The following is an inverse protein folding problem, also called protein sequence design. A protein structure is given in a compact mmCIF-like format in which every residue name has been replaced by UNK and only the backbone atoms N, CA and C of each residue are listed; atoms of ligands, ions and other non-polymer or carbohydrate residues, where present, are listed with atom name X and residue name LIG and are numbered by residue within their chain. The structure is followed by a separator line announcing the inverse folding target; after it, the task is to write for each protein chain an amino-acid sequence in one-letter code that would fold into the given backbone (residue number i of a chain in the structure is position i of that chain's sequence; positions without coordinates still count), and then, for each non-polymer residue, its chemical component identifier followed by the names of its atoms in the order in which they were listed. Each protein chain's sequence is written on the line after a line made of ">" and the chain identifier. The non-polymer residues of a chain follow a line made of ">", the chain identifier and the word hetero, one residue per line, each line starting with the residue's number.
data_IF_976259834770
#
_entry.id   IF_976259834770
#
_cell.length_a   1.000
_cell.length_b   1.000
_cell.length_c   1.000
_cell.angle_alpha   90.00
_cell.angle_beta   90.00
_cell.angle_gamma   90.00
#
_symmetry.space_group_name_H-M   'P 1'
#
loop_
_entity.id
_entity.type
_entity.pdbx_description
1 polymer ?
#
# COMPACT_ATOMS: atom_id res chain seq x y z
N UNK A 1 -6.14 -2.56 10.04
CA UNK A 1 -6.16 -3.61 10.86
C UNK A 1 -6.32 -3.66 12.48
N UNK A 2 -6.35 -4.62 13.22
CA UNK A 2 -6.29 -4.49 14.56
C UNK A 2 -5.90 -5.89 15.42
N UNK A 3 -4.89 -5.97 16.43
CA UNK A 3 -4.59 -6.88 16.65
C UNK A 3 -4.53 -6.40 17.68
N UNK A 4 -5.45 -7.02 18.73
CA UNK A 4 -5.32 -6.17 20.06
C UNK A 4 -5.44 -7.39 20.79
N UNK A 5 -4.04 -7.47 21.93
CA UNK A 5 -3.55 -8.45 22.82
C UNK A 5 -4.58 -7.98 24.21
N UNK A 6 -5.24 -8.94 24.46
CA UNK A 6 -5.65 -8.20 25.99
C UNK A 6 -5.38 -9.42 26.59
N UNK A 7 -4.40 -9.44 27.74
CA UNK A 7 -4.27 -10.25 29.06
C UNK A 7 -5.16 -10.13 29.71
N UNK A 8 -5.73 -11.19 30.09
CA UNK A 8 -7.18 -11.12 31.37
C UNK A 8 -6.61 -12.09 32.25
N UNK A 9 -6.95 -12.15 33.58
CA UNK A 9 -6.91 -12.70 34.83
C UNK A 9 -7.51 -13.70 34.73
N UNK A 10 -6.99 -15.43 34.99
CA UNK A 10 -7.20 -16.10 34.76
C UNK A 10 -8.64 -17.13 35.42
N UNK A 11 -8.49 -16.03 36.67
CA UNK A 11 -9.37 -17.00 37.78
C UNK A 11 -10.81 -15.77 37.66
N UNK A 12 -10.72 -14.65 37.25
CA UNK A 12 -11.92 -13.10 37.23
C UNK A 12 -12.47 -13.17 36.49
N UNK A 13 -11.45 -13.49 35.17
CA UNK A 13 -11.75 -12.44 33.64
C UNK A 13 -11.46 -11.49 33.70
N UNK A 14 -10.76 -10.81 34.73
CA UNK A 14 -10.51 -9.22 35.06
C UNK A 14 -9.44 -8.91 33.65
N UNK A 15 -9.60 -8.04 32.84
CA UNK A 15 -8.56 -7.43 31.87
C UNK A 15 -7.38 -6.88 32.63
N UNK A 16 -6.25 -7.41 32.47
CA UNK A 16 -4.96 -6.80 33.21
C UNK A 16 -4.12 -6.47 32.40
N UNK A 17 -4.06 -6.52 31.25
CA UNK A 17 -3.18 -5.36 30.05
C UNK A 17 -3.82 -5.20 29.10
N UNK A 18 -3.82 -4.60 28.26
CA UNK A 18 -4.64 -4.54 26.86
C UNK A 18 -2.98 -3.75 25.82
N UNK A 19 -2.61 -3.95 25.01
CA UNK A 19 -1.99 -3.37 23.64
C UNK A 19 -2.30 -3.91 22.23
N UNK A 20 -1.88 -2.91 21.42
CA UNK A 20 -2.09 -2.89 20.31
C UNK A 20 -0.70 -3.41 19.67
N UNK A 21 -0.69 -4.42 18.99
CA UNK A 21 0.61 -5.40 18.31
C UNK A 21 0.50 -4.75 16.70
N UNK A 22 -0.20 -3.63 16.56
CA UNK A 22 0.08 -3.16 15.41
C UNK A 22 1.52 -2.02 15.41
N UNK A 23 2.27 -1.90 15.03
CA UNK A 23 3.23 -0.88 15.52
C UNK A 23 3.49 -0.63 13.76
N UNK A 24 3.58 1.06 13.55
CA UNK A 24 4.02 1.50 12.45
C UNK A 24 5.78 1.27 12.51
N UNK A 25 5.64 0.74 11.17
CA UNK A 25 7.58 0.40 10.53
C UNK A 25 7.62 1.59 9.77
N UNK A 26 9.08 1.68 9.79
CA UNK A 26 9.84 2.41 8.34
C UNK A 26 10.38 1.50 7.49
N UNK A 27 9.68 1.23 6.20
CA UNK A 27 10.64 0.46 5.04
C UNK A 27 11.48 0.97 4.72
N UNK A 28 12.02 0.34 4.17
CA UNK A 28 12.76 1.21 2.35
C UNK A 28 12.45 0.96 1.19
N UNK A 29 11.53 1.61 0.46
CA UNK A 29 11.45 1.00 -1.21
C UNK A 29 12.72 1.14 -2.08
N UNK A 30 12.59 0.26 -2.86
CA UNK A 30 13.40 0.45 -4.12
C UNK A 30 12.42 0.11 -5.09
N UNK A 31 12.25 1.58 -5.49
CA UNK A 31 11.10 2.19 -6.28
C UNK A 31 11.88 2.01 -8.14
N UNK A 32 10.56 1.99 -9.14
CA UNK A 32 11.41 1.99 -10.42
C UNK A 32 11.50 3.63 -10.83
N UNK A 33 10.61 4.41 -10.27
CA UNK A 33 10.96 5.66 -10.45
C UNK A 33 10.97 7.03 -9.81
N UNK A 34 11.14 6.79 -8.43
CA UNK A 34 11.72 7.50 -7.23
C UNK A 34 13.15 7.23 -6.37
N UNK A 35 14.11 6.03 -6.80
CA UNK A 35 14.75 5.59 -6.49
C UNK A 35 14.64 5.11 -5.30
N UNK A 36 15.42 4.99 -4.21
CA UNK A 36 15.41 4.60 -2.82
C UNK A 36 14.54 5.23 -1.96
N UNK A 37 13.62 5.14 -1.34
CA UNK A 37 12.30 5.59 -0.54
C UNK A 37 12.12 5.48 0.99
N UNK A 38 11.35 6.09 1.95
CA UNK A 38 11.15 5.59 2.99
C UNK A 38 9.63 5.52 2.46
N UNK A 39 9.05 3.99 3.34
CA UNK A 39 7.94 3.32 3.23
C UNK A 39 7.44 3.58 4.47
N UNK A 40 6.26 4.04 5.10
CA UNK A 40 5.36 3.50 6.24
C UNK A 40 4.28 2.34 6.11
N UNK A 41 5.40 1.30 6.80
CA UNK A 41 4.38 -0.19 6.77
C UNK A 41 3.97 -0.90 8.48
N UNK A 42 3.29 -1.46 8.41
CA UNK A 42 2.83 -2.03 9.48
C UNK A 42 3.63 -3.41 9.92
N UNK A 43 4.16 -3.61 10.77
CA UNK A 43 4.81 -4.75 11.46
C UNK A 43 3.32 -5.40 12.22
N UNK A 44 3.62 -6.69 11.66
CA UNK A 44 2.40 -7.67 12.04
C UNK A 44 3.23 -9.19 12.14
N UNK A 45 2.76 -9.49 13.48
CA UNK A 45 3.82 -10.95 14.18
C UNK A 45 5.85 -11.02 13.98
N UNK A 46 5.83 -11.67 12.55
CA UNK A 46 7.20 -11.38 11.92
C UNK A 46 7.28 -10.73 10.96
N UNK A 47 6.49 -10.25 10.25
CA UNK A 47 5.96 -9.86 8.49
C UNK A 47 5.69 -8.19 8.87
N UNK A 48 6.12 -7.46 8.17
CA UNK A 48 5.74 -6.15 7.67
C UNK A 48 4.70 -6.23 6.88
N UNK A 49 3.94 -5.56 6.80
CA UNK A 49 2.51 -5.34 5.65
C UNK A 49 2.82 -4.02 5.09
N UNK A 50 2.61 -4.09 3.71
CA UNK A 50 2.71 -2.76 2.99
C UNK A 50 1.37 -1.74 3.48
N UNK A 51 1.11 -1.54 4.76
CA UNK A 51 0.39 -0.81 4.88
C UNK A 51 0.76 0.44 5.53
N UNK A 52 0.26 1.72 5.28
CA UNK A 52 0.34 2.99 5.76
C UNK A 52 -0.84 3.04 6.54
N UNK A 53 -0.35 2.89 7.93
CA UNK A 53 -1.82 3.19 8.98
C UNK A 53 -1.58 4.89 9.51
N UNK A 54 -0.21 5.84 9.58
CA UNK A 54 -0.40 7.23 9.34
C UNK A 54 -1.75 7.68 8.09
N UNK A 55 -1.75 7.09 7.30
CA UNK A 55 -2.46 7.76 6.30
C UNK A 55 -3.89 7.30 6.00
N UNK A 56 -4.18 6.89 6.75
CA UNK A 56 -5.61 6.55 6.90
C UNK A 56 -5.88 5.35 6.93
N UNK A 57 -4.40 4.20 6.47
CA UNK A 57 -4.79 3.15 6.55
C UNK A 57 -4.40 2.31 4.92
N UNK A 58 -4.06 3.21 4.45
CA UNK A 58 -3.89 2.79 2.80
C UNK A 58 -3.12 1.30 2.39
N UNK A 59 -3.03 0.44 1.93
CA UNK A 59 -2.74 -0.48 1.75
C UNK A 59 -2.57 -0.68 0.22
N UNK A 60 -1.34 -1.80 -0.31
CA UNK A 60 -1.31 -2.20 -1.67
C UNK A 60 -0.87 -3.48 -1.87
N UNK A 61 -2.21 -4.04 -2.67
CA UNK A 61 -2.57 -5.66 -3.46
C UNK A 61 -1.85 -5.74 -4.72
N UNK A 62 -1.03 -7.45 -4.66
CA UNK A 62 -0.83 -7.93 -5.82
C UNK A 62 -1.99 -9.32 -6.35
N UNK A 63 -2.24 -8.14 -7.62
CA UNK A 63 -3.66 -8.78 -8.46
C UNK A 63 -2.89 -9.96 -8.83
N UNK A 64 -1.60 -10.29 -9.38
CA UNK A 64 -0.84 -11.71 -9.65
C UNK A 64 -1.33 -11.84 -11.36
N UNK A 65 -1.75 -10.85 -11.93
CA UNK A 65 -2.40 -10.48 -13.38
C UNK A 65 -3.81 -10.75 -13.70
N UNK A 66 -4.03 -11.16 -12.41
CA UNK A 66 -5.86 -11.25 -12.26
C UNK A 66 -6.59 -9.79 -12.75
N UNK A 67 -7.49 -9.63 -13.26
CA UNK A 67 -8.64 -8.59 -13.37
C UNK A 67 -9.70 -8.20 -12.44
N UNK A 68 -9.80 -8.99 -11.22
CA UNK A 68 -10.91 -8.55 -10.51
C UNK A 68 -10.44 -9.26 -9.06
N UNK A 69 -11.15 -8.44 -7.81
CA UNK A 69 -11.51 -8.61 -6.78
C UNK A 69 -10.37 -7.75 -5.82
N UNK A 70 -9.97 -7.78 -4.36
CA UNK A 70 -8.94 -7.05 -4.33
C UNK A 70 -7.32 -7.82 -4.12
N UNK A 71 -7.22 -9.02 -4.57
CA UNK A 71 -5.46 -8.94 -4.64
C UNK A 71 -5.26 -9.65 -3.20
N UNK A 72 -3.57 -9.99 -3.01
CA UNK A 72 -3.48 -10.72 -1.82
C UNK A 72 -2.08 -9.42 -1.59
N UNK A 73 -2.76 -9.12 0.05
CA UNK A 73 -1.93 -8.13 0.64
C UNK A 73 -0.59 -8.16 0.44
N UNK A 74 0.83 -7.44 -0.10
CA UNK A 74 1.68 -7.14 -0.10
C UNK A 74 2.68 -7.43 1.60
N UNK A 75 2.98 -8.72 1.71
CA UNK A 75 4.25 -8.77 3.07
C UNK A 75 5.34 -8.84 2.70
N UNK A 76 6.41 -8.49 3.68
CA UNK A 76 7.74 -8.57 3.47
C UNK A 76 8.18 -9.22 4.76
N UNK A 77 9.75 -9.69 5.00
CA UNK A 77 10.20 -10.18 6.20
C UNK A 77 11.36 -9.50 6.31
N UNK A 78 11.78 -8.33 5.59
CA UNK A 78 13.03 -7.47 5.77
C UNK A 78 12.79 -6.05 5.95
N UNK A 79 11.91 -5.88 5.32
CA UNK A 79 11.07 -4.52 5.18
C UNK A 79 11.69 -3.72 3.97
N UNK A 80 12.41 -4.21 3.10
CA UNK A 80 13.16 -3.52 2.26
C UNK A 80 11.90 -3.92 0.71
N UNK A 81 11.31 -3.32 0.40
CA UNK A 81 10.54 -3.35 -0.72
C UNK A 81 11.05 -3.21 -2.05
N UNK A 82 11.04 -5.02 -2.76
CA UNK A 82 11.49 -4.28 -4.43
C UNK A 82 12.76 -4.16 -4.58
N UNK A 83 13.38 -4.48 -5.60
CA UNK A 83 15.29 -4.10 -6.64
C UNK A 83 14.96 -2.69 -6.72
N UNK A 84 14.46 -1.87 -7.59
CA UNK A 84 14.75 -0.72 -7.51
C UNK A 84 14.28 -1.37 -9.11
N UNK A 85 14.39 -2.38 -9.83
CA UNK A 85 14.54 -2.28 -11.50
C UNK A 85 13.15 -2.84 -12.13
N UNK A 86 13.00 -2.97 -13.47
CA UNK A 86 11.51 -3.54 -14.03
C UNK A 86 11.60 -4.99 -14.02
N UNK A 87 10.45 -5.72 -13.54
CA UNK A 87 10.15 -7.00 -13.63
C UNK A 87 9.01 -7.49 -13.70
N UNK A 88 8.88 -8.36 -14.87
CA UNK A 88 7.66 -9.04 -15.17
C UNK A 88 7.25 -9.97 -14.07
N UNK A 89 7.89 -10.42 -13.56
CA UNK A 89 7.11 -10.86 -11.60
C UNK A 89 6.36 -10.21 -10.97
N UNK A 90 5.23 -10.69 -11.09
CA UNK A 90 4.03 -10.38 -10.03
C UNK A 90 4.74 -10.04 -8.68
N UNK A 91 5.53 -11.21 -8.08
CA UNK A 91 6.19 -11.57 -6.92
C UNK A 91 7.47 -10.25 -6.64
N UNK A 92 7.74 -9.94 -7.69
CA UNK A 92 8.64 -8.67 -7.58
C UNK A 92 7.77 -7.59 -6.77
N UNK A 93 8.43 -6.98 -6.01
CA UNK A 93 7.68 -6.00 -5.11
C UNK A 93 7.85 -4.38 -5.58
N UNK A 94 8.48 -3.71 -6.40
CA UNK A 94 9.28 -2.48 -7.11
C UNK A 94 8.14 -1.63 -7.58
N UNK A 95 7.08 -2.34 -8.16
CA UNK A 95 5.56 -2.06 -8.35
C UNK A 95 4.82 -1.26 -7.06
N UNK A 96 4.88 -2.14 -6.45
CA UNK A 96 4.09 -2.09 -5.24
C UNK A 96 4.82 -1.23 -4.05
N UNK A 97 6.51 -1.33 -4.19
CA UNK A 97 6.85 -0.02 -3.43
C UNK A 97 6.26 1.71 -4.49
N UNK A 98 6.41 1.03 -5.36
CA UNK A 98 6.10 2.67 -6.27
C UNK A 98 4.54 3.32 -5.92
N UNK A 99 3.94 2.14 -6.21
CA UNK A 99 2.21 2.69 -5.87
C UNK A 99 2.06 3.15 -4.53
N UNK A 100 2.91 2.54 -3.30
CA UNK A 100 2.85 2.83 -1.91
C UNK A 100 3.20 4.19 -1.48
N UNK A 101 4.59 4.68 -2.36
CA UNK A 101 5.13 5.64 -2.14
C UNK A 101 4.52 7.03 -3.11
N UNK A 102 3.60 6.82 -4.43
CA UNK A 102 2.59 7.49 -4.64
C UNK A 102 1.56 7.77 -3.94
N UNK A 103 0.93 7.02 -3.42
CA UNK A 103 0.08 7.43 -2.45
C UNK A 103 0.00 7.88 -1.24
N UNK A 104 1.06 7.81 -0.76
CA UNK A 104 2.18 8.67 1.03
C UNK A 104 2.20 10.13 0.26
N UNK A 105 2.77 10.62 -1.12
CA UNK A 105 3.10 11.56 -1.31
C UNK A 105 2.04 12.62 -1.80
N UNK A 106 0.93 12.10 -2.66
CA UNK A 106 -0.34 12.21 -2.63
C UNK A 106 -0.87 12.54 -1.73
N UNK A 107 -1.20 11.81 -0.61
CA UNK A 107 -1.59 12.23 0.40
C UNK A 107 -1.42 13.27 1.87
N UNK A 108 0.37 13.20 1.43
CA UNK A 108 0.89 14.41 2.15
C UNK A 108 0.76 15.90 1.18
N UNK A 109 0.47 15.76 -0.10
CA UNK A 109 0.25 16.90 -0.97
C UNK A 109 -0.90 17.59 -0.66
N UNK A 110 -2.06 16.56 -0.58
CA UNK A 110 -3.36 17.11 -0.08
C UNK A 110 -3.74 17.36 0.81
N UNK A 111 -2.89 16.65 2.15
CA UNK A 111 -2.97 17.67 3.57
C UNK A 111 -2.43 18.59 3.70
N UNK A 112 -1.20 19.24 3.10
CA UNK A 112 -0.14 20.26 3.51
C UNK A 112 -0.82 21.01 2.34
N UNK A 113 -1.60 20.87 1.21
CA UNK A 113 -1.79 22.38 0.78
C UNK A 113 -3.03 22.80 0.76
N UNK A 114 -3.75 21.78 1.10
CA UNK A 114 -5.26 22.05 1.26
C UNK A 114 -5.83 21.40 2.59
N UNK A 115 -5.24 21.16 3.66
CA UNK A 115 -5.64 20.78 4.57
C UNK A 115 -6.83 19.43 4.53
N UNK A 116 -6.79 18.73 3.03
CA UNK A 116 -7.41 17.73 2.92
C UNK A 116 -6.74 16.54 3.78
N UNK A 117 -7.58 15.36 4.12
CA UNK A 117 -7.67 14.21 4.99
C UNK A 117 -7.94 13.16 4.21
N UNK A 118 -7.21 12.56 3.43
CA UNK A 118 -7.75 11.19 2.42
C UNK A 118 -8.60 11.75 1.48
N UNK A 119 -8.97 11.39 0.70
CA UNK A 119 -9.76 11.80 -0.87
C UNK A 119 -11.43 12.14 -0.63
N UNK A 120 -12.01 11.52 0.70
CA UNK A 120 -13.04 12.15 1.35
C UNK A 120 -13.28 13.09 2.29
N UNK A 121 -11.85 13.35 2.66
CA UNK A 121 -11.82 14.09 3.83
C UNK A 121 -12.04 13.80 5.22
N UNK A 122 -12.16 12.54 5.20
CA UNK A 122 -12.52 12.28 6.62
C UNK A 122 -11.76 10.76 7.31
N UNK A 123 -10.23 11.47 6.76
CA UNK A 123 -9.07 10.52 7.40
C UNK A 123 -8.81 8.79 6.89
N UNK A 124 -9.52 8.60 5.81
CA UNK A 124 -9.55 7.03 5.50
C UNK A 124 -8.88 6.80 4.32
N UNK A 125 -8.29 6.27 4.18
CA UNK A 125 -7.12 5.86 2.66
C UNK A 125 -7.96 5.19 1.91
N UNK A 126 -7.46 4.55 0.42
CA UNK A 126 -7.64 4.09 -0.64
C UNK A 126 -6.80 2.99 -0.29
N UNK A 127 -6.78 1.83 -1.10
CA UNK A 127 -5.81 1.57 -1.49
C UNK A 127 -5.41 1.26 -2.87
N UNK A 128 -4.14 0.68 -3.09
CA UNK A 128 -3.71 0.36 -4.30
C UNK A 128 -3.59 -1.66 -4.68
N UNK A 129 -3.58 -1.57 -6.12
CA UNK A 129 -4.02 -3.06 -6.66
C UNK A 129 -2.57 -2.50 -7.86
N UNK A 130 -1.19 -3.59 -7.52
CA UNK A 130 -0.47 -3.72 -8.87
C UNK A 130 -0.82 -5.15 -9.77
N UNK A 131 -0.23 -5.22 -10.27
CA UNK A 131 0.34 -6.55 -11.16
C UNK A 131 -1.35 -6.62 -11.42
N UNK A 132 -2.06 -5.61 -12.70
CA UNK A 132 -3.52 -5.88 -12.48
C UNK A 132 -3.32 -6.36 -14.20
N UNK A 133 -3.76 -7.48 -14.53
CA UNK A 133 -4.04 -7.98 -16.16
C UNK A 133 -2.42 -8.34 -16.37
N UNK A 134 -2.48 -8.84 -17.78
CA UNK A 134 -0.76 -9.32 -18.39
C UNK A 134 -1.25 -8.53 -19.81
N UNK A 135 0.18 -7.53 -20.02
CA UNK A 135 0.71 -7.02 -20.70
C UNK A 135 -0.42 -5.54 -20.87
N UNK A 136 -1.34 -5.09 -19.23
CA UNK A 136 -2.06 -4.00 -19.51
C UNK A 136 -1.28 -2.97 -19.44
N UNK A 137 -1.61 -1.96 -20.41
CA UNK A 137 -0.86 -0.73 -21.17
C UNK A 137 -1.67 0.34 -20.36
N UNK A 138 -2.48 0.21 -18.69
CA UNK A 138 -3.17 1.34 -18.12
C UNK A 138 -3.31 1.34 -16.69
N UNK A 139 -3.32 2.63 -16.42
CA UNK A 139 -4.06 2.84 -14.70
C UNK A 139 -5.17 3.43 -14.42
N UNK A 140 -5.94 3.22 -13.58
CA UNK A 140 -7.23 3.82 -13.02
C UNK A 140 -7.85 3.20 -11.73
N UNK A 141 -8.48 4.41 -11.59
CA UNK A 141 -9.49 4.64 -10.71
C UNK A 141 -10.81 4.28 -10.69
N UNK A 142 -11.19 2.90 -9.42
CA UNK A 142 -12.57 2.78 -9.28
C UNK A 142 -13.44 3.25 -8.26
N UNK A 143 -14.06 3.63 -8.33
CA UNK A 143 -15.23 4.24 -7.17
C UNK A 143 -15.90 2.98 -6.59
N UNK A 144 -16.26 1.41 -7.24
CA UNK A 144 -16.59 1.14 -6.53
C UNK A 144 -15.81 -0.14 -5.55
N UNK A 145 -15.32 0.11 -5.56
CA UNK A 145 -13.58 -0.51 -5.02
C UNK A 145 -13.24 0.40 -4.10
N UNK A 146 -13.17 2.04 -4.30
CA UNK A 146 -12.32 2.69 -3.74
C UNK A 146 -10.99 2.78 -4.23
N UNK A 147 -10.22 2.48 -5.06
CA UNK A 147 -8.97 2.21 -5.47
C UNK A 147 -8.49 2.62 -6.36
N UNK A 148 -7.17 2.82 -6.29
CA UNK A 148 -6.01 2.73 -7.44
C UNK A 148 -5.43 1.02 -8.26
N UNK A 149 -5.55 1.05 -9.33
CA UNK A 149 -5.42 -0.02 -10.11
C UNK A 149 -4.44 0.16 -11.24
N UNK A 150 -3.07 -0.22 -11.24
CA UNK A 150 -2.06 0.18 -11.69
C UNK A 150 -1.80 -1.55 -13.06
N UNK A 151 -1.84 -1.68 -14.13
CA UNK A 151 -1.54 -2.46 -15.09
C UNK A 151 1.15 -2.27 -15.39
N UNK A 152 1.23 -3.41 -15.05
CA UNK A 152 2.51 -3.53 -15.94
C UNK A 152 3.10 -3.38 -16.90
N UNK A 153 2.55 -2.86 -17.98
CA UNK A 153 2.56 -2.31 -18.99
C UNK A 153 3.56 -2.99 -20.10
N UNK A 154 3.12 -2.65 -21.59
CA UNK A 154 4.42 -3.51 -22.09
C UNK A 154 5.23 -4.46 -21.72
N UNK A 155 5.03 -6.05 -21.96
CA UNK A 155 5.89 -6.77 -21.65
C UNK A 155 6.17 -7.13 -20.25
N UNK A 156 4.56 -6.73 -19.50
CA UNK A 156 5.06 -6.62 -17.72
C UNK A 156 6.37 -5.93 -17.13
N UNK A 157 6.89 -5.35 -17.61
CA UNK A 157 7.72 -4.60 -17.65
C UNK A 157 8.13 -3.08 -17.47
N UNK A 158 6.69 -3.02 -17.44
CA UNK A 158 6.52 -1.12 -17.14
C UNK A 158 5.54 -0.67 -16.97
N UNK A 159 5.62 -0.86 -15.37
CA UNK A 159 4.23 -0.62 -14.42
C UNK A 159 3.91 0.82 -14.72
N UNK A 160 2.85 0.33 -15.12
CA UNK A 160 1.85 2.59 -14.49
C UNK A 160 1.95 2.76 -12.98
N UNK A 161 3.36 2.84 -12.25
CA UNK A 161 3.55 3.24 -11.20
C UNK A 161 4.29 4.67 -10.85
N UNK A 162 4.33 5.47 -11.72
CA UNK A 162 5.04 6.59 -11.50
C UNK A 162 4.11 7.75 -10.69
N UNK A 163 5.38 8.35 -9.82
CA UNK A 163 4.45 9.01 -8.43
C UNK A 163 3.33 10.09 -9.39
N UNK A 164 3.47 10.56 -10.75
CA UNK A 164 2.35 11.72 -11.13
C UNK A 164 1.47 10.94 -11.97
N UNK A 165 1.38 9.45 -12.13
CA UNK A 165 0.37 8.57 -12.71
C UNK A 165 -0.46 8.23 -11.54
N UNK A 166 0.27 8.15 -10.18
CA UNK A 166 -0.57 7.50 -9.00
C UNK A 166 -0.86 8.46 -8.01
N UNK A 167 -0.71 9.94 -8.14
CA UNK A 167 -1.04 10.93 -7.89
C UNK A 167 -2.54 11.19 -8.66
N UNK A 168 -2.36 11.41 -10.12
CA UNK A 168 -3.56 11.45 -11.35
C UNK A 168 -4.64 10.12 -11.07
N UNK A 169 -4.60 8.72 -10.54
CA UNK A 169 -5.17 8.08 -10.66
C UNK A 169 -6.09 8.52 -8.47
N UNK A 170 -5.22 8.83 -7.80
CA UNK A 170 -5.89 9.23 -6.58
C UNK A 170 -6.60 10.10 -7.05
N UNK A 171 -6.58 11.27 -7.51
CA UNK A 171 -7.03 12.68 -7.74
C UNK A 171 -8.62 12.69 -8.31
N UNK A 172 -8.74 11.46 -9.10
CA UNK A 172 -9.99 10.72 -10.08
C UNK A 172 -11.13 10.48 -8.62
N UNK A 173 -10.60 10.11 -7.44
CA UNK A 173 -11.54 9.94 -6.56
C UNK A 173 -11.65 11.51 -5.66
#
# INVERSE_FOLDING_TARGET
>A
PNQLHVITDAATGKKLFEYQGIENATGTGKTLYSGSVSLTTTLSGSTYQLTDASRGGHSTYNLAHKTSGKGTLFTDADNVWGTGAASSSTTDQTAAADAAYGAQETWDFYKSTFGRSGIKNNGVGAYSRVHYGSQYVNAFWDDSCFCMTYGDGSGNNHPLTALDVAGHEMSHG
#
